data_IF_071327225858
#
_entry.id   IF_071327225858
#
_cell.length_a   1.000
_cell.length_b   1.000
_cell.length_c   1.000
_cell.angle_alpha   90.00
_cell.angle_beta   90.00
_cell.angle_gamma   90.00
#
_symmetry.space_group_name_H-M   'P 1'
#
loop_
_entity.id
_entity.type
_entity.pdbx_description
1 polymer ?
#
# COMPACT_ATOMS: atom_id res chain seq x y z
N UNK A 1 39.51 2.67 25.38
CA UNK A 1 38.36 3.61 25.82
C UNK A 1 37.87 3.68 24.67
N UNK A 2 36.83 3.02 24.71
CA UNK A 2 35.19 3.12 23.95
C UNK A 2 34.67 3.96 24.00
N UNK A 3 34.52 4.69 22.32
CA UNK A 3 33.76 5.65 22.18
C UNK A 3 32.55 5.86 22.00
N UNK A 4 31.94 6.52 23.11
CA UNK A 4 30.20 6.49 23.21
C UNK A 4 29.85 7.26 22.09
N UNK A 5 28.79 6.42 21.34
CA UNK A 5 28.13 6.79 20.02
C UNK A 5 26.80 7.41 20.60
N UNK A 6 26.63 8.45 21.30
CA UNK A 6 25.34 9.23 21.27
C UNK A 6 24.35 8.56 19.91
N UNK A 7 23.24 7.95 20.78
CA UNK A 7 22.33 7.27 19.89
C UNK A 7 21.47 8.16 19.64
N UNK A 8 22.09 9.58 18.76
CA UNK A 8 20.69 10.35 18.06
C UNK A 8 19.72 10.09 17.54
N UNK A 9 18.50 10.27 18.11
CA UNK A 9 17.64 9.64 17.05
C UNK A 9 17.79 11.17 15.90
N UNK A 10 17.13 10.86 14.77
CA UNK A 10 17.09 11.97 13.61
C UNK A 10 15.49 11.83 13.63
N UNK A 11 15.34 13.56 14.42
CA UNK A 11 14.14 13.74 14.64
C UNK A 11 13.34 14.33 13.48
N UNK A 12 13.96 14.16 12.38
CA UNK A 12 13.01 14.70 11.32
C UNK A 12 12.11 13.78 10.19
N UNK A 13 13.06 11.95 9.74
CA UNK A 13 12.00 11.07 9.37
C UNK A 13 11.04 10.37 10.37
N UNK A 14 11.33 10.17 11.84
CA UNK A 14 10.67 10.04 12.42
C UNK A 14 9.70 10.90 13.11
N UNK A 15 9.38 11.96 12.90
CA UNK A 15 8.42 12.77 12.86
C UNK A 15 7.22 12.73 11.38
N UNK A 16 7.60 12.49 10.31
CA UNK A 16 6.56 11.82 9.36
C UNK A 16 6.34 10.32 9.46
N UNK A 17 7.01 9.39 10.02
CA UNK A 17 6.66 8.36 10.63
C UNK A 17 5.68 8.41 11.22
N UNK A 18 5.86 9.26 12.64
CA UNK A 18 4.76 9.42 13.62
C UNK A 18 3.16 10.08 13.03
N UNK A 19 3.71 10.93 11.81
CA UNK A 19 2.53 11.87 11.68
C UNK A 19 1.91 10.66 10.60
N UNK A 20 2.44 9.26 9.83
CA UNK A 20 1.72 8.58 9.28
C UNK A 20 1.31 7.81 10.15
N UNK A 21 1.34 7.38 11.42
CA UNK A 21 0.96 6.52 12.41
C UNK A 21 -0.31 7.32 13.04
N UNK A 22 -0.13 8.71 13.29
CA UNK A 22 -1.19 9.72 13.92
C UNK A 22 -2.39 9.56 12.78
N UNK A 23 -2.13 9.27 11.80
CA UNK A 23 -3.38 9.65 10.87
C UNK A 23 -3.75 8.51 10.63
N UNK A 24 -3.32 7.40 10.59
CA UNK A 24 -3.80 5.98 10.51
C UNK A 24 -4.43 5.97 12.26
N UNK A 25 -3.80 6.46 13.06
CA UNK A 25 -5.04 6.37 14.67
C UNK A 25 -6.13 6.99 14.25
N UNK A 26 -6.23 8.17 13.80
CA UNK A 26 -7.06 9.07 13.64
C UNK A 26 -8.25 8.38 12.55
N UNK A 27 -7.79 7.78 11.44
CA UNK A 27 -8.81 6.85 10.54
C UNK A 27 -9.23 5.72 11.71
N UNK A 28 -8.73 5.05 12.27
CA UNK A 28 -9.43 4.45 13.11
C UNK A 28 -10.76 4.74 13.89
N UNK A 29 -10.33 5.92 14.97
CA UNK A 29 -11.65 6.64 15.53
C UNK A 29 -12.18 6.81 14.23
N UNK A 30 -12.24 8.00 13.33
CA UNK A 30 -13.31 8.25 12.62
C UNK A 30 -14.33 7.36 12.18
N UNK A 31 -13.30 6.57 11.67
CA UNK A 31 -14.14 4.94 11.13
C UNK A 31 -15.30 4.50 12.11
N UNK A 32 -14.51 4.77 13.45
CA UNK A 32 -15.59 3.95 14.61
C UNK A 32 -16.56 4.44 15.15
N UNK A 33 -16.51 6.47 14.29
CA UNK A 33 -17.83 7.10 14.39
C UNK A 33 -18.39 7.33 13.19
N UNK A 34 -18.07 6.50 12.66
CA UNK A 34 -18.98 6.63 11.66
C UNK A 34 -18.73 7.35 10.16
N UNK A 35 -17.53 8.23 10.41
CA UNK A 35 -16.73 9.33 9.71
C UNK A 35 -15.81 8.93 9.04
N UNK A 36 -16.96 7.70 8.15
CA UNK A 36 -15.85 6.96 6.78
C UNK A 36 -15.29 7.67 5.73
N UNK A 37 -15.52 9.35 5.18
CA UNK A 37 -14.71 9.65 4.61
C UNK A 37 -13.65 10.09 5.48
N UNK A 38 -14.07 10.94 6.53
CA UNK A 38 -12.68 11.61 7.25
C UNK A 38 -11.63 10.03 7.34
N UNK A 39 -12.10 8.85 7.44
CA UNK A 39 -11.11 8.45 8.05
C UNK A 39 -10.23 7.28 6.73
N UNK A 40 -11.22 7.53 5.50
CA UNK A 40 -10.69 7.21 4.24
C UNK A 40 -9.35 8.04 4.21
N UNK A 41 -9.79 9.29 3.96
CA UNK A 41 -8.86 10.44 3.73
C UNK A 41 -7.87 10.80 4.61
N UNK A 42 -8.19 10.05 5.54
CA UNK A 42 -6.68 10.13 6.93
C UNK A 42 -5.77 8.91 6.62
N UNK A 43 -6.11 7.83 5.84
CA UNK A 43 -5.48 6.44 5.30
C UNK A 43 -4.34 7.10 4.20
N UNK A 44 -4.92 7.95 3.10
CA UNK A 44 -4.47 8.48 2.67
C UNK A 44 -3.20 9.59 2.70
N UNK A 45 -3.79 10.37 3.99
CA UNK A 45 -2.51 11.00 4.37
C UNK A 45 -1.49 10.37 4.84
N UNK A 46 -2.05 9.40 5.50
CA UNK A 46 -0.51 8.34 6.19
C UNK A 46 0.30 8.00 4.84
N UNK A 47 -0.50 7.65 4.08
CA UNK A 47 0.32 6.90 3.04
C UNK A 47 1.23 7.68 2.28
N UNK A 48 0.89 9.19 1.91
CA UNK A 48 1.29 10.46 1.92
C UNK A 48 2.59 10.53 2.62
N UNK A 49 2.34 11.05 4.29
CA UNK A 49 3.50 10.60 4.90
C UNK A 49 4.71 9.87 4.86
N UNK A 50 4.04 8.60 4.92
CA UNK A 50 5.10 7.41 4.91
C UNK A 50 5.57 7.39 3.47
N UNK A 51 5.59 7.53 2.78
CA UNK A 51 6.35 8.04 1.10
C UNK A 51 6.94 9.18 1.31
N UNK A 52 6.93 9.66 2.12
CA UNK A 52 7.88 11.45 1.92
C UNK A 52 9.13 11.21 3.11
N UNK A 53 8.54 10.44 4.39
CA UNK A 53 9.94 9.38 5.30
C UNK A 53 11.03 9.04 4.58
N UNK A 54 10.28 7.75 4.06
CA UNK A 54 11.46 6.62 3.31
C UNK A 54 11.89 7.67 2.11
N UNK A 55 11.46 8.32 1.50
CA UNK A 55 11.99 9.38 0.87
C UNK A 55 13.26 10.18 1.50
N UNK A 56 12.78 11.12 2.30
CA UNK A 56 13.27 12.17 3.08
C UNK A 56 14.65 11.15 4.06
N UNK A 57 14.32 10.37 4.84
CA UNK A 57 15.45 9.75 5.30
C UNK A 57 16.69 8.97 4.63
N UNK A 58 16.43 8.68 3.32
CA UNK A 58 17.42 8.47 2.09
C UNK A 58 18.21 9.46 1.45
N UNK A 59 17.32 10.37 1.02
CA UNK A 59 17.89 12.15 0.73
C UNK A 59 19.02 12.36 1.60
N UNK A 60 18.53 12.15 2.90
CA UNK A 60 19.28 12.89 4.52
C UNK A 60 20.56 12.25 5.18
N UNK A 61 20.50 10.96 4.38
CA UNK A 61 21.51 9.73 4.77
C UNK A 61 21.28 9.32 6.18
N UNK A 62 19.82 9.74 6.60
CA UNK A 62 19.36 9.25 8.33
C UNK A 62 19.04 8.10 8.70
N UNK A 63 18.91 6.85 7.38
CA UNK A 63 18.74 6.02 8.05
C UNK A 63 19.09 5.07 9.23
N UNK A 64 18.55 4.86 10.03
CA UNK A 64 18.88 4.29 11.29
C UNK A 64 17.88 2.80 11.59
N UNK A 65 18.22 2.20 12.41
CA UNK A 65 18.00 0.49 12.50
C UNK A 65 16.68 1.14 13.40
N UNK A 66 16.58 1.50 14.19
CA UNK A 66 15.56 1.99 15.11
C UNK A 66 14.27 2.08 14.29
N UNK A 67 15.14 3.61 13.46
CA UNK A 67 14.12 4.19 12.47
C UNK A 67 13.14 3.57 11.53
N UNK A 68 13.83 1.99 10.85
CA UNK A 68 13.27 1.37 9.96
C UNK A 68 12.50 0.50 10.73
N UNK A 69 12.77 -0.03 11.98
CA UNK A 69 12.00 -0.78 13.22
C UNK A 69 10.54 -0.23 13.15
N UNK A 70 10.42 1.37 13.64
CA UNK A 70 9.56 2.21 14.24
C UNK A 70 8.29 2.69 12.73
N UNK A 71 9.27 2.55 11.31
CA UNK A 71 8.24 2.80 9.98
C UNK A 71 7.70 1.56 9.97
N UNK A 72 8.09 0.58 9.84
CA UNK A 72 7.68 -1.10 9.47
C UNK A 72 6.12 -1.12 10.67
N UNK A 73 6.28 -0.76 12.36
CA UNK A 73 5.63 -0.70 12.73
C UNK A 73 4.43 -0.16 12.80
N UNK A 74 4.66 1.65 12.22
CA UNK A 74 3.80 2.19 11.94
C UNK A 74 2.92 1.65 10.44
N UNK A 75 3.69 1.37 9.51
CA UNK A 75 3.47 1.17 8.40
C UNK A 75 2.12 -0.17 9.01
N UNK A 76 2.24 -0.82 9.52
CA UNK A 76 1.20 -2.57 10.05
C UNK A 76 -0.09 -1.36 10.36
N UNK A 77 -0.07 -0.61 11.49
CA UNK A 77 -1.12 0.33 11.41
C UNK A 77 -1.95 0.98 10.31
N UNK A 78 -1.27 1.73 9.51
CA UNK A 78 -1.36 2.67 8.27
C UNK A 78 -2.17 1.82 7.23
N UNK A 79 -1.45 0.60 7.07
CA UNK A 79 -1.67 0.01 5.79
C UNK A 79 -2.61 -1.59 5.81
N UNK A 80 -2.17 -2.32 7.25
CA UNK A 80 -2.73 -3.05 7.76
C UNK A 80 -3.96 -2.88 8.33
N UNK A 81 -3.87 -2.38 9.93
CA UNK A 81 -5.13 -2.09 10.42
C UNK A 81 -6.34 -1.20 10.23
N UNK A 82 -5.82 -0.06 9.69
CA UNK A 82 -6.97 1.28 9.17
C UNK A 82 -7.51 0.56 7.95
N UNK A 83 -6.90 0.51 7.39
CA UNK A 83 -8.09 -0.25 6.32
C UNK A 83 -8.91 -1.39 6.63
N UNK A 84 -7.79 -2.15 7.43
CA UNK A 84 -9.62 -3.45 7.39
C UNK A 84 -10.38 -2.95 8.41
N UNK A 85 -9.95 -2.08 9.30
CA UNK A 85 -10.99 -1.87 10.37
C UNK A 85 -11.64 -0.62 9.74
N UNK A 86 -11.55 0.07 9.10
CA UNK A 86 -12.75 0.74 7.89
C UNK A 86 -13.31 -0.28 7.03
N UNK A 87 -13.20 -0.67 6.18
CA UNK A 87 -13.71 -2.09 5.63
C UNK A 87 -14.53 -2.52 6.50
N UNK A 88 -14.24 -3.08 7.96
CA UNK A 88 -15.14 -3.51 8.53
C UNK A 88 -16.44 -3.14 9.04
N UNK A 89 -15.94 -1.68 9.59
CA UNK A 89 -16.94 -1.04 9.93
C UNK A 89 -17.78 -0.27 8.90
N UNK A 90 -17.53 0.06 8.01
CA UNK A 90 -18.61 0.26 6.81
C UNK A 90 -19.01 -0.44 6.06
N UNK A 91 -18.64 -2.10 6.02
CA UNK A 91 -19.15 -2.91 5.11
C UNK A 91 -19.11 -4.35 5.10
N UNK A 92 -18.06 -4.56 5.58
CA UNK A 92 -17.85 -6.33 6.26
C UNK A 92 -18.82 -7.02 7.32
N UNK A 93 -19.02 -5.70 7.79
CA UNK A 93 -19.94 -5.98 9.48
C UNK A 93 -21.20 -6.72 8.93
N UNK A 94 -22.07 -6.61 7.41
CA UNK A 94 -22.62 -7.09 7.26
C UNK A 94 -22.69 -8.80 7.39
N UNK A 95 -20.99 -9.55 7.15
CA UNK A 95 -20.86 -10.76 7.07
C UNK A 95 -20.54 -11.14 8.45
N UNK A 96 -21.22 -10.33 9.67
CA UNK A 96 -21.02 -10.93 10.95
C UNK A 96 -19.65 -11.61 11.31
N UNK A 97 -19.39 -12.87 11.55
CA UNK A 97 -18.14 -13.32 12.04
C UNK A 97 -17.53 -14.17 10.55
N UNK A 98 -17.84 -14.04 9.73
CA UNK A 98 -17.17 -13.95 8.29
C UNK A 98 -16.28 -12.55 8.41
N UNK A 99 -17.03 -11.36 8.27
CA UNK A 99 -16.31 -10.06 8.30
C UNK A 99 -15.07 -9.37 9.18
N UNK A 100 -15.38 -10.02 9.95
CA UNK A 100 -14.23 -9.20 10.55
C UNK A 100 -12.72 -10.71 10.75
N UNK A 101 -12.95 -11.72 10.49
CA UNK A 101 -11.98 -12.69 10.12
C UNK A 101 -11.50 -12.33 8.63
N UNK A 102 -11.88 -12.09 7.78
CA UNK A 102 -11.44 -11.39 6.88
C UNK A 102 -10.76 -10.15 6.73
N UNK A 103 -11.05 -9.30 7.66
CA UNK A 103 -10.82 -8.19 8.23
C UNK A 103 -9.18 -8.43 8.62
N UNK A 104 -9.18 -9.67 10.14
CA UNK A 104 -7.93 -10.06 10.11
C UNK A 104 -7.29 -11.15 9.38
N UNK A 105 -7.40 -11.41 8.16
CA UNK A 105 -6.58 -12.18 7.35
C UNK A 105 -5.88 -10.73 6.57
N UNK A 106 -6.23 -10.05 6.02
CA UNK A 106 -5.63 -8.78 5.16
C UNK A 106 -4.50 -7.91 6.91
N UNK A 107 -5.42 -7.90 7.63
CA UNK A 107 -4.23 -7.37 8.54
C UNK A 107 -2.55 -8.13 8.67
N UNK A 108 -3.24 -9.53 9.04
CA UNK A 108 -2.03 -10.68 9.24
C UNK A 108 -1.00 -10.92 8.12
N UNK A 109 -1.78 -10.79 6.68
CA UNK A 109 -1.03 -10.50 5.37
C UNK A 109 0.01 -9.12 4.86
N UNK A 110 -0.68 -8.22 5.90
CA UNK A 110 0.12 -6.77 5.61
C UNK A 110 1.84 -7.17 6.53
N UNK A 111 1.49 -7.82 8.00
CA UNK A 111 2.66 -8.19 9.00
C UNK A 111 3.42 -8.74 8.32
N UNK A 112 3.19 -10.13 7.79
CA UNK A 112 3.63 -11.39 6.92
C UNK A 112 4.80 -10.36 5.96
N UNK A 113 3.65 -9.88 5.06
CA UNK A 113 4.66 -9.29 3.95
C UNK A 113 5.95 -8.18 4.61
N UNK A 114 5.02 -7.42 5.74
CA UNK A 114 6.71 -6.50 6.22
C UNK A 114 7.69 -6.80 6.74
N UNK A 115 7.55 -8.21 7.30
CA UNK A 115 8.16 -9.62 8.26
C UNK A 115 9.28 -9.75 7.02
N UNK A 116 8.48 -10.08 6.18
CA UNK A 116 9.34 -10.84 4.57
C UNK A 116 10.21 -9.91 4.17
N UNK A 117 9.87 -8.72 4.11
CA UNK A 117 10.63 -7.73 3.81
C UNK A 117 11.40 -6.85 4.27
N UNK A 118 11.32 -6.68 5.77
CA UNK A 118 12.35 -6.78 6.75
C UNK A 118 13.66 -8.17 6.43
N UNK A 119 12.95 -9.21 6.51
CA UNK A 119 14.49 -10.33 6.27
C UNK A 119 14.88 -10.37 5.05
N UNK A 120 14.20 -9.98 4.30
CA UNK A 120 15.00 -9.86 2.28
C UNK A 120 15.63 -9.08 2.12
N UNK A 121 15.91 -7.66 2.95
CA UNK A 121 16.41 -6.47 2.37
C UNK A 121 18.01 -6.94 1.89
N UNK A 122 18.62 -7.43 2.19
CA UNK A 122 20.11 -7.71 1.69
C UNK A 122 20.54 -8.24 0.78
N UNK A 123 19.22 -9.40 -0.10
CA UNK A 123 19.28 -10.24 -1.00
C UNK A 123 18.61 -9.87 -1.95
N UNK A 124 17.58 -8.83 -2.11
CA UNK A 124 16.51 -8.51 -3.13
C UNK A 124 17.42 -7.62 -4.06
N UNK A 125 16.73 -8.11 -5.50
CA UNK A 125 16.89 -7.36 -6.52
C UNK A 125 16.09 -5.85 -6.44
N UNK A 126 17.25 -5.00 -6.51
CA UNK A 126 16.74 -3.52 -6.59
C UNK A 126 15.64 -2.91 -7.33
N UNK A 127 15.52 -3.79 -8.78
CA UNK A 127 14.81 -3.58 -9.77
C UNK A 127 12.95 -3.87 -9.41
N UNK A 128 13.07 -4.91 -8.69
CA UNK A 128 11.93 -5.71 -8.22
C UNK A 128 11.13 -5.69 -6.80
N UNK A 129 10.00 -5.31 -6.86
CA UNK A 129 9.58 -6.45 -5.43
C UNK A 129 8.66 -7.80 -5.38
N UNK A 130 8.97 -8.24 -4.21
CA UNK A 130 8.35 -9.96 -4.25
C UNK A 130 6.91 -9.15 -3.52
N UNK A 131 5.36 -10.10 -4.41
CA UNK A 131 4.45 -9.39 -3.54
C UNK A 131 3.87 -7.80 -3.68
N UNK A 132 2.85 -7.66 -3.65
CA UNK A 132 2.09 -7.01 -3.98
C UNK A 132 2.45 -5.60 -2.49
N UNK A 133 2.44 -4.11 -3.19
CA UNK A 133 3.34 -3.31 -1.48
C UNK A 133 1.95 -3.21 -0.90
N UNK A 134 2.33 -2.70 0.68
CA UNK A 134 1.22 -2.62 1.32
C UNK A 134 0.32 -1.09 0.88
N UNK A 135 1.26 -0.28 0.54
CA UNK A 135 0.70 1.17 0.86
C UNK A 135 -0.59 0.79 -0.62
N UNK A 136 0.04 0.64 -2.06
CA UNK A 136 -1.11 0.34 -3.04
C UNK A 136 -2.22 -0.84 -2.62
N UNK A 137 -2.01 -2.22 -1.76
CA UNK A 137 -3.10 -3.21 -1.35
C UNK A 137 -3.88 -2.15 -0.31
N UNK A 138 -3.55 -1.00 0.86
CA UNK A 138 -4.21 -0.24 1.53
C UNK A 138 -5.57 0.79 0.50
N UNK A 139 -4.59 1.56 -0.31
CA UNK A 139 -5.37 2.49 -1.62
C UNK A 139 -6.37 1.49 -2.06
N UNK A 140 -6.74 0.46 -2.33
CA UNK A 140 -7.53 -0.58 -3.25
C UNK A 140 -8.50 -0.90 -2.41
N UNK A 141 -8.34 -1.11 -1.16
CA UNK A 141 -9.28 -1.36 0.30
C UNK A 141 -10.45 -0.21 0.31
N UNK A 142 -9.09 1.00 0.63
CA UNK A 142 -9.59 2.45 1.02
C UNK A 142 -10.62 2.84 0.11
N UNK A 143 -9.66 3.06 -0.98
CA UNK A 143 -10.88 3.66 -2.28
C UNK A 143 -11.99 2.87 -2.86
N UNK A 144 -12.07 1.12 -2.45
CA UNK A 144 -13.65 0.96 -3.14
C UNK A 144 -14.26 0.84 -1.32
N UNK A 145 -13.64 1.29 -0.76
CA UNK A 145 -14.64 1.63 0.80
C UNK A 145 -15.33 2.98 0.78
N UNK A 146 -14.41 3.71 0.10
CA UNK A 146 -14.83 5.23 -0.33
C UNK A 146 -16.27 4.96 -1.47
N UNK A 147 -15.74 4.95 -2.99
CA UNK A 147 -17.17 4.20 -3.49
C UNK A 147 -18.17 3.89 -3.46
N UNK A 148 -18.00 2.59 -2.00
CA UNK A 148 -19.63 1.92 -1.12
C UNK A 148 -20.00 3.10 -0.83
N UNK A 149 -18.98 4.04 0.04
CA UNK A 149 -19.72 5.22 0.69
C UNK A 149 -20.65 6.43 -0.17
N UNK A 150 -19.79 6.53 -1.23
CA UNK A 150 -20.42 7.45 -2.31
C UNK A 150 -21.66 6.93 -2.74
N UNK A 151 -21.71 6.29 -3.11
CA UNK A 151 -22.77 5.26 -3.94
C UNK A 151 -23.86 4.83 -2.92
N UNK A 152 -23.39 4.82 -1.61
CA UNK A 152 -24.60 4.04 -0.32
C UNK A 152 -25.12 2.45 -0.35
N UNK A 153 -23.71 1.60 -1.24
CA UNK A 153 -23.83 0.87 -2.03
C UNK A 153 -23.20 -0.26 -0.27
N UNK A 154 -24.47 -0.59 0.46
CA UNK A 154 -24.84 -1.32 1.84
C UNK A 154 -25.36 -3.35 2.06
N UNK A 155 -25.56 -3.28 0.57
CA UNK A 155 -25.36 -4.55 0.33
C UNK A 155 -24.73 -5.75 0.23
N UNK A 156 -25.59 -6.82 1.02
CA UNK A 156 -24.46 -8.44 1.14
C UNK A 156 -23.34 -9.00 0.04
N UNK A 157 -23.98 -8.42 -1.28
CA UNK A 157 -23.34 -8.86 -2.69
C UNK A 157 -22.06 -7.65 -2.10
N UNK A 158 -22.22 -6.58 -1.70
CA UNK A 158 -21.12 -5.72 -2.21
C UNK A 158 -20.09 -6.17 -0.73
N UNK A 159 -20.85 -6.24 0.28
CA UNK A 159 -19.83 -7.49 1.13
C UNK A 159 -18.85 -7.94 1.26
N UNK A 160 -19.97 -9.08 0.47
CA UNK A 160 -19.14 -10.07 -0.39
C UNK A 160 -17.80 -9.78 -1.43
N UNK A 161 -18.43 -9.24 -1.77
CA UNK A 161 -17.24 -7.96 -3.20
C UNK A 161 -16.15 -7.34 -2.52
N UNK A 162 -16.06 -7.18 -1.33
CA UNK A 162 -15.35 -6.40 -0.45
C UNK A 162 -14.49 -7.68 0.42
N UNK A 163 -14.38 -8.39 0.75
CA UNK A 163 -14.14 -9.56 1.04
C UNK A 163 -13.19 -10.21 0.70
N UNK A 164 -13.69 -10.81 -1.06
CA UNK A 164 -13.16 -11.37 -1.85
C UNK A 164 -11.76 -10.32 -2.41
N UNK A 165 -12.06 -9.21 -2.58
CA UNK A 165 -11.39 -8.32 -3.00
C UNK A 165 -9.74 -8.15 -1.50
N UNK A 166 -10.23 -8.01 -1.02
CA UNK A 166 -9.42 -8.15 0.83
C UNK A 166 -8.80 -9.23 0.18
N UNK A 167 -9.44 -11.02 0.47
CA UNK A 167 -9.01 -11.69 0.69
C UNK A 167 -7.42 -12.08 -0.99
N UNK A 168 -8.37 -11.53 -2.47
CA UNK A 168 -7.18 -11.54 -2.96
C UNK A 168 -6.08 -10.33 -2.87
N UNK A 169 -6.00 -9.04 -2.46
CA UNK A 169 -5.20 -8.40 -2.20
C UNK A 169 -4.02 -9.11 -1.12
N UNK A 170 -5.22 -9.40 -0.11
CA UNK A 170 -4.49 -10.21 0.85
C UNK A 170 -2.95 -11.34 0.57
N UNK A 171 -3.74 -12.22 -0.93
CA UNK A 171 -2.61 -13.20 -1.17
C UNK A 171 -1.84 -12.83 -1.92
N UNK A 172 -2.02 -11.38 -2.87
CA UNK A 172 -0.94 -11.16 -3.65
C UNK A 172 0.14 -10.84 -2.90
N UNK A 173 -0.10 -10.24 -2.00
CA UNK A 173 1.13 -9.79 -0.41
C UNK A 173 2.20 -10.60 -0.06
N UNK A 174 1.21 -11.53 0.31
CA UNK A 174 2.73 -13.18 0.39
C UNK A 174 2.89 -13.63 -0.13
N UNK A 175 2.37 -13.44 -2.05
CA UNK A 175 2.74 -14.53 -3.20
C UNK A 175 4.28 -14.01 -3.58
N UNK A 176 5.07 -14.30 -4.27
CA UNK A 176 6.33 -14.59 -5.16
C UNK A 176 6.11 -13.73 -6.36
N UNK A 177 5.07 -13.07 -6.32
CA UNK A 177 4.85 -12.21 -7.89
C UNK A 177 5.50 -10.94 -7.60
N UNK A 178 6.32 -10.91 -9.07
CA UNK A 178 7.26 -9.62 -9.28
C UNK A 178 6.38 -8.55 -9.66
N UNK A 179 6.52 -7.48 -8.61
CA UNK A 179 5.79 -6.19 -9.03
C UNK A 179 7.09 -5.17 -9.63
N UNK A 180 6.53 -4.15 -10.24
CA UNK A 180 7.98 -3.24 -10.68
C UNK A 180 8.10 -2.11 -9.58
N UNK A 181 9.36 -2.08 -9.45
CA UNK A 181 10.08 -1.13 -8.20
C UNK A 181 10.29 0.55 -8.43
N UNK A 182 9.59 1.40 -8.62
CA UNK A 182 9.55 2.92 -9.02
C UNK A 182 10.45 3.79 -8.60
N UNK A 183 11.48 2.78 -7.82
CA UNK A 183 12.90 3.74 -7.36
C UNK A 183 13.50 3.90 -8.34
N UNK A 184 13.60 4.17 -9.51
CA UNK A 184 14.71 4.28 -10.98
C UNK A 184 13.80 5.34 -11.79
N UNK A 185 12.93 6.11 -11.00
CA UNK A 185 12.85 7.10 -12.13
C UNK A 185 13.45 8.26 -11.69
N UNK A 186 14.61 8.49 -12.60
CA UNK A 186 15.80 9.43 -12.93
C UNK A 186 14.97 10.54 -13.34
N UNK A 187 14.55 11.58 -12.89
CA UNK A 187 13.85 12.49 -12.98
C UNK A 187 14.55 13.89 -13.86
N UNK A 188 15.92 13.27 -13.81
CA UNK A 188 17.09 14.33 -14.97
C UNK A 188 16.60 13.99 -15.81
N UNK A 189 15.53 14.65 -16.62
CA UNK A 189 15.02 15.29 -18.45
C UNK A 189 14.20 16.31 -18.48
N UNK A 190 14.22 16.67 -19.84
CA UNK A 190 13.07 17.79 -20.31
C UNK A 190 11.91 16.55 -20.35
N UNK A 191 11.15 16.82 -19.08
CA UNK A 191 9.28 16.22 -19.51
C UNK A 191 8.56 16.67 -20.67
N UNK A 192 8.33 15.21 -21.48
CA UNK A 192 7.92 16.07 -22.58
C UNK A 192 6.58 16.35 -22.23
N UNK A 193 5.90 17.40 -23.41
CA UNK A 193 4.36 18.14 -22.81
C UNK A 193 3.41 17.09 -22.90
N UNK A 194 3.54 15.59 -23.01
CA UNK A 194 2.21 14.86 -23.56
C UNK A 194 2.07 14.56 -21.66
N UNK A 195 3.48 14.25 -20.81
CA UNK A 195 3.39 14.31 -19.55
C UNK A 195 2.71 15.26 -18.73
N UNK A 196 2.90 16.61 -19.18
CA UNK A 196 1.93 17.47 -17.94
C UNK A 196 0.61 17.74 -18.80
N UNK A 197 0.24 17.47 -19.74
CA UNK A 197 -0.82 16.98 -20.48
C UNK A 197 -1.58 16.10 -19.43
N UNK A 198 -1.35 14.77 -19.39
CA UNK A 198 -1.43 13.49 -18.77
C UNK A 198 -1.76 13.78 -17.33
N UNK A 199 -1.07 14.88 -16.62
CA UNK A 199 -1.16 14.86 -15.45
C UNK A 199 -2.29 16.21 -14.84
N UNK A 200 -2.30 17.07 -15.96
CA UNK A 200 -3.59 17.86 -15.95
C UNK A 200 -4.91 16.83 -16.26
N UNK A 201 -4.58 16.01 -17.42
CA UNK A 201 -6.50 14.65 -17.37
C UNK A 201 -6.32 13.93 -16.00
N UNK A 202 -5.18 13.39 -15.43
CA UNK A 202 -5.46 12.88 -14.08
C UNK A 202 -5.58 13.72 -12.81
N UNK A 203 -5.39 15.36 -12.71
CA UNK A 203 -5.56 15.67 -11.68
C UNK A 203 -7.03 16.24 -12.08
N UNK A 204 -7.91 16.84 -13.50
CA UNK A 204 -9.18 17.04 -13.36
C UNK A 204 -9.53 15.58 -12.96
N UNK A 205 -9.60 14.65 -13.84
CA UNK A 205 -9.89 13.13 -12.98
C UNK A 205 -10.26 12.91 -11.17
N UNK A 206 -9.26 13.10 -10.72
CA UNK A 206 -9.31 12.80 -9.19
C UNK A 206 -10.23 14.04 -9.00
N UNK A 207 -9.89 14.89 -9.20
CA UNK A 207 -10.71 16.15 -8.62
C UNK A 207 -12.53 16.11 -9.52
N UNK A 208 -12.50 15.62 -10.30
CA UNK A 208 -14.19 14.79 -10.69
C UNK A 208 -14.83 13.69 -9.64
N UNK A 209 -13.61 12.86 -9.74
CA UNK A 209 -14.09 11.40 -9.29
C UNK A 209 -13.44 11.10 -8.40
N UNK A 210 -12.92 11.38 -6.73
CA UNK A 210 -11.57 11.01 -6.44
C UNK A 210 -11.91 9.19 -6.18
N UNK A 211 -12.45 8.86 -5.83
CA UNK A 211 -12.69 7.53 -5.51
C UNK A 211 -13.11 6.59 -6.95
N UNK A 212 -13.56 6.73 -7.54
CA UNK A 212 -13.23 6.16 -9.17
C UNK A 212 -11.71 6.29 -9.34
N UNK A 213 -11.28 6.89 -9.41
CA UNK A 213 -9.33 7.29 -10.26
C UNK A 213 -8.88 6.66 -9.21
N UNK A 214 -8.94 6.74 -8.08
CA UNK A 214 -7.91 6.49 -6.96
C UNK A 214 -7.87 4.66 -7.01
N UNK A 215 -9.53 4.38 -7.04
CA UNK A 215 -9.78 2.20 -7.00
C UNK A 215 -9.41 1.92 -8.16
N UNK A 216 -9.67 2.64 -9.50
CA UNK A 216 -9.29 1.89 -10.81
C UNK A 216 -7.77 1.94 -10.96
N UNK A 217 -7.03 3.36 -10.17
CA UNK A 217 -5.58 3.27 -10.64
C UNK A 217 -4.94 2.53 -9.48
N UNK A 218 -5.01 1.88 -8.74
CA UNK A 218 -4.55 1.04 -7.71
C UNK A 218 -4.99 -0.29 -8.30
N UNK A 219 -5.92 -0.41 -8.47
CA UNK A 219 -6.44 -1.84 -9.25
C UNK A 219 -5.60 -1.90 -10.17
N UNK A 220 -5.62 -1.26 -11.27
CA UNK A 220 -4.74 -1.87 -12.03
C UNK A 220 -3.34 -2.06 -11.88
N UNK A 221 -3.00 -1.13 -10.84
CA UNK A 221 -1.71 -1.30 -10.67
C UNK A 221 -1.22 -2.91 -9.90
N UNK A 222 -2.74 -3.03 -8.96
CA UNK A 222 -2.69 -4.34 -8.33
C UNK A 222 -2.54 -5.70 -9.57
N UNK A 223 -3.34 -5.78 -10.12
CA UNK A 223 -3.37 -5.96 -11.52
C UNK A 223 -2.14 -6.67 -12.32
N UNK A 224 -1.30 -5.37 -12.58
CA UNK A 224 0.35 -5.05 -13.68
C UNK A 224 1.14 -5.96 -13.07
N UNK A 225 1.27 -6.37 -11.59
CA UNK A 225 2.03 -7.34 -11.27
C UNK A 225 2.31 -8.99 -11.74
N UNK A 226 0.72 -9.19 -11.61
CA UNK A 226 0.29 -10.61 -12.19
C UNK A 226 0.60 -10.73 -13.62
N UNK A 227 0.32 -9.85 -14.37
CA UNK A 227 0.44 -9.93 -15.75
C UNK A 227 2.18 -9.92 -16.34
N UNK A 228 2.64 -9.04 -15.36
CA UNK A 228 4.04 -8.70 -15.60
C UNK A 228 4.89 -10.18 -15.08
N UNK A 229 4.17 -11.18 -14.06
CA UNK A 229 5.06 -12.52 -13.56
C UNK A 229 4.54 -13.31 -14.61
N UNK A 230 2.77 -13.56 -15.31
CA UNK A 230 2.85 -14.55 -15.88
C UNK A 230 3.95 -14.53 -17.30
N UNK A 231 3.89 -12.98 -17.75
CA UNK A 231 4.77 -12.70 -19.15
C UNK A 231 5.87 -13.52 -18.54
N UNK A 232 6.93 -13.36 -17.53
CA UNK A 232 8.21 -13.43 -17.47
C UNK A 232 8.01 -15.36 -16.73
N UNK A 233 7.33 -16.14 -16.85
CA UNK A 233 6.80 -17.29 -16.33
C UNK A 233 6.67 -17.71 -18.19
N UNK A 234 6.07 -17.35 -18.87
CA UNK A 234 5.60 -17.67 -20.61
C UNK A 234 7.08 -17.62 -21.04
N UNK A 235 8.35 -16.70 -20.91
CA UNK A 235 9.34 -16.32 -21.57
C UNK A 235 10.16 -17.09 -21.12
N UNK A 236 10.37 -17.85 -20.02
CA UNK A 236 11.67 -18.79 -18.83
C UNK A 236 11.17 -19.99 -19.48
N UNK A 237 9.87 -20.49 -19.61
CA UNK A 237 9.04 -21.68 -20.42
C UNK A 237 9.55 -21.73 -21.64
N UNK A 238 9.53 -20.71 -22.47
CA UNK A 238 9.62 -20.95 -24.24
C UNK A 238 11.16 -20.89 -24.00
N UNK A 239 12.24 -20.65 -23.26
CA UNK A 239 13.20 -20.48 -23.26
C UNK A 239 13.74 -21.95 -23.02
N UNK A 240 13.37 -22.18 -21.57
CA UNK A 240 13.44 -24.05 -21.70
C UNK A 240 13.26 -25.08 -22.33
N UNK A 241 12.12 -24.84 -23.77
CA UNK A 241 11.48 -25.63 -24.28
C UNK A 241 12.68 -25.11 -25.76
N UNK A 242 12.98 -24.27 -25.73
CA UNK A 242 14.01 -24.23 -26.97
C UNK A 242 15.99 -24.61 -26.76
N UNK A 243 16.17 -24.67 -25.24
CA UNK A 243 17.40 -25.34 -24.93
C UNK A 243 17.11 -27.07 -24.62
N UNK A 244 16.18 -27.29 -25.07
CA UNK A 244 15.43 -29.09 -25.48
C UNK A 244 15.41 -29.55 -26.65
N UNK A 245 15.26 -28.42 -27.80
CA UNK A 245 15.78 -28.89 -29.55
C UNK A 245 16.77 -28.44 -29.48
#
# INVERSE_FOLDING_TARGET
MEKDSHSGIYLLPNLFTTASLFAAFYSLVASMKGQFEASIIAIFIGMIADGLDGRIARLTHTQTAFGAQYDSLSDMVTFGVAPSLLAYNLILSHLGKVGWLVAFVYTAAVALRLARFNTQLETADKKYFQGLPCPPSAAVIASFAWLCYQHEWQNIFVALLTAILSLITSTLMVSNIRYYSFKEVDFKGKVPFLYVLVMIILFVAIAADPSLVLFVGFTIYAISGLIMTLIVLQKVRKQRRNMEK
#
